data_IF_027559427662
#
_entry.id   IF_027559427662
#
_cell.length_a   1.000
_cell.length_b   1.000
_cell.length_c   1.000
_cell.angle_alpha   90.00
_cell.angle_beta   90.00
_cell.angle_gamma   90.00
#
_symmetry.space_group_name_H-M   'P 1'
#
loop_
_entity.id
_entity.type
_entity.pdbx_description
1 polymer ?
#
# COMPACT_ATOMS: atom_id res chain seq x y z
N UNK A 1 0.57 -7.75 -19.56
CA UNK A 1 0.55 -7.51 -18.21
C UNK A 1 1.87 -6.86 -17.82
N UNK A 2 1.65 -7.00 -15.89
CA UNK A 2 2.99 -5.67 -15.65
C UNK A 2 4.33 -6.30 -15.83
N UNK A 3 5.26 -5.53 -16.02
CA UNK A 3 6.70 -6.19 -15.45
C UNK A 3 7.18 -6.91 -14.58
N UNK A 4 7.65 -7.73 -14.69
CA UNK A 4 8.06 -8.74 -13.50
C UNK A 4 9.02 -7.65 -12.69
N UNK A 5 9.72 -7.04 -13.06
CA UNK A 5 10.45 -5.72 -12.48
C UNK A 5 9.47 -4.47 -11.37
N UNK A 6 8.71 -4.66 -11.85
CA UNK A 6 7.56 -3.67 -11.33
C UNK A 6 6.71 -4.16 -10.12
N UNK A 7 6.41 -5.70 -9.96
CA UNK A 7 5.79 -6.83 -9.45
C UNK A 7 6.89 -6.94 -7.91
N UNK A 8 7.68 -6.62 -8.91
CA UNK A 8 8.92 -7.23 -7.28
C UNK A 8 9.03 -5.72 -6.40
N UNK A 9 9.26 -4.68 -7.28
CA UNK A 9 9.50 -3.49 -6.84
C UNK A 9 8.13 -3.42 -5.63
N UNK A 10 7.26 -3.11 -6.01
CA UNK A 10 5.95 -3.24 -4.86
C UNK A 10 6.22 -4.32 -3.37
N UNK A 11 6.84 -5.52 -4.00
CA UNK A 11 6.87 -6.37 -3.11
C UNK A 11 7.99 -6.18 -1.84
N UNK A 12 8.70 -5.47 -2.49
CA UNK A 12 9.91 -4.95 -1.30
C UNK A 12 9.43 -3.82 -0.42
N UNK A 13 8.49 -2.64 -1.34
CA UNK A 13 7.92 -1.71 -0.60
C UNK A 13 7.00 -2.17 0.89
N UNK A 14 6.08 -3.04 0.40
CA UNK A 14 5.19 -3.99 1.25
C UNK A 14 6.34 -4.62 2.43
N UNK A 15 7.46 -5.53 2.14
CA UNK A 15 8.35 -5.69 3.01
C UNK A 15 9.14 -4.83 3.92
N UNK A 16 9.34 -3.78 3.08
CA UNK A 16 9.82 -3.02 4.36
C UNK A 16 8.78 -1.85 5.07
N UNK A 17 7.78 -1.94 4.39
CA UNK A 17 6.50 -0.98 5.08
C UNK A 17 6.34 -1.59 6.54
N UNK A 18 6.51 -3.07 6.18
CA UNK A 18 5.67 -4.06 7.65
C UNK A 18 7.11 -3.76 8.77
N UNK A 19 8.24 -4.28 8.04
CA UNK A 19 9.38 -3.98 9.16
C UNK A 19 9.89 -2.38 9.75
N UNK A 20 9.14 -1.81 9.06
CA UNK A 20 9.68 -0.49 9.74
C UNK A 20 8.51 0.57 10.23
N UNK A 21 7.04 -0.61 10.31
CA UNK A 21 5.76 0.27 10.92
C UNK A 21 6.01 0.90 12.02
N UNK A 22 6.37 -0.13 13.19
CA UNK A 22 6.28 0.53 14.45
C UNK A 22 7.42 1.89 14.84
N UNK A 23 8.55 1.45 14.24
CA UNK A 23 9.23 2.49 14.50
C UNK A 23 9.08 3.94 13.69
N UNK A 24 8.67 3.99 12.26
CA UNK A 24 8.04 5.02 12.12
C UNK A 24 6.79 5.54 12.32
N UNK A 25 6.23 4.52 13.25
CA UNK A 25 4.60 5.32 13.94
C UNK A 25 5.20 5.99 15.28
N UNK A 26 5.94 5.60 16.46
CA UNK A 26 6.98 5.88 17.41
C UNK A 26 7.31 7.14 16.66
N UNK A 27 7.92 7.41 16.20
CA UNK A 27 8.62 8.67 15.48
C UNK A 27 7.76 10.10 15.30
N UNK A 28 6.98 9.48 14.38
CA UNK A 28 5.55 10.61 13.79
C UNK A 28 4.74 10.89 15.10
N UNK A 29 4.92 9.75 15.68
CA UNK A 29 3.92 9.92 17.59
C UNK A 29 4.62 11.33 17.82
N UNK A 30 5.90 11.26 18.30
CA UNK A 30 7.36 12.36 18.99
C UNK A 30 6.85 13.66 18.10
N UNK A 31 6.65 13.24 16.93
CA UNK A 31 6.69 15.08 16.02
C UNK A 31 5.67 15.24 16.00
N UNK A 32 4.47 14.70 16.25
CA UNK A 32 3.19 15.51 16.30
C UNK A 32 2.30 15.64 17.65
N UNK A 33 3.26 15.49 18.49
CA UNK A 33 2.83 15.74 20.04
C UNK A 33 3.05 17.13 20.38
N UNK A 34 2.39 17.65 21.23
CA UNK A 34 2.40 18.95 21.39
C UNK A 34 3.22 19.47 22.47
N UNK A 35 3.64 18.92 23.13
CA UNK A 35 4.21 19.03 24.53
C UNK A 35 5.59 18.41 24.53
N UNK A 36 5.96 17.91 23.28
CA UNK A 36 7.26 17.22 23.10
C UNK A 36 8.24 18.64 22.62
N UNK A 37 9.46 18.63 23.35
CA UNK A 37 10.86 19.60 23.05
C UNK A 37 11.11 19.69 21.60
N UNK A 38 11.40 20.61 21.17
CA UNK A 38 11.97 21.43 20.16
C UNK A 38 13.06 20.76 19.76
N UNK A 39 14.02 20.15 20.12
CA UNK A 39 15.05 19.05 20.59
C UNK A 39 14.60 17.43 19.98
N UNK A 40 13.62 17.09 20.83
CA UNK A 40 13.18 15.98 20.53
C UNK A 40 12.13 15.85 19.32
N UNK A 41 11.12 16.76 18.92
CA UNK A 41 11.07 16.68 17.32
C UNK A 41 11.55 16.86 16.26
N UNK A 42 13.32 17.73 16.61
CA UNK A 42 14.32 17.89 15.57
C UNK A 42 14.65 16.39 15.60
N UNK A 43 14.84 16.10 16.72
CA UNK A 43 16.00 14.57 16.50
C UNK A 43 14.74 13.43 15.74
N UNK A 44 13.77 13.79 16.18
CA UNK A 44 12.64 12.61 15.71
C UNK A 44 12.45 12.79 13.99
N UNK A 45 12.30 13.52 13.50
CA UNK A 45 12.48 14.10 12.08
C UNK A 45 14.02 13.79 11.18
N UNK A 46 14.88 14.38 12.12
CA UNK A 46 16.46 13.63 11.59
C UNK A 46 16.27 12.04 11.46
N UNK A 47 15.72 11.41 12.51
CA UNK A 47 15.68 9.63 12.53
C UNK A 47 14.35 9.29 11.73
N UNK A 48 13.75 10.22 11.56
CA UNK A 48 13.09 9.65 10.52
C UNK A 48 13.38 9.89 9.39
N UNK A 49 14.03 10.69 8.71
CA UNK A 49 14.35 11.22 7.77
C UNK A 49 16.05 10.01 6.89
N UNK A 50 16.52 9.70 7.96
CA UNK A 50 17.60 8.24 7.80
C UNK A 50 16.81 7.05 7.74
N UNK A 51 15.38 6.81 7.68
CA UNK A 51 14.60 5.54 7.40
C UNK A 51 14.79 5.47 5.24
N UNK A 52 14.93 4.13 4.89
CA UNK A 52 14.51 3.76 3.42
C UNK A 52 13.54 4.54 3.06
N UNK A 53 12.97 5.48 2.50
CA UNK A 53 11.45 6.07 1.45
C UNK A 53 10.88 4.86 1.38
N UNK A 54 11.37 4.34 1.05
CA UNK A 54 10.55 2.96 0.29
C UNK A 54 9.67 2.33 1.53
N UNK A 55 9.94 2.08 2.68
CA UNK A 55 9.38 2.27 4.03
C UNK A 55 7.88 2.70 4.63
N UNK A 56 8.01 3.72 3.27
CA UNK A 56 6.42 4.64 3.52
C UNK A 56 5.45 3.93 3.19
N UNK A 57 4.44 4.05 3.66
CA UNK A 57 2.77 2.89 2.98
C UNK A 57 2.22 3.62 1.70
N UNK A 58 2.50 5.22 1.75
CA UNK A 58 1.84 6.00 1.27
C UNK A 58 2.82 5.89 -0.62
N UNK A 59 3.58 5.08 -0.37
CA UNK A 59 4.75 4.75 -1.65
C UNK A 59 4.17 3.73 -2.41
N UNK A 60 3.69 2.80 -1.75
CA UNK A 60 2.93 1.50 -2.34
C UNK A 60 1.46 1.77 -3.35
N UNK A 61 1.66 0.64 -4.39
CA UNK A 61 0.58 1.10 -5.47
C UNK A 61 0.14 -0.33 -5.67
N UNK A 62 -1.63 0.09 -5.21
CA UNK A 62 -2.22 -0.98 -5.55
C UNK A 62 -2.28 -1.80 -6.74
N UNK A 63 -1.76 -2.75 -7.66
CA UNK A 63 -1.85 -3.50 -8.65
C UNK A 63 -2.76 -4.73 -8.35
N UNK A 64 -3.37 -5.04 -9.62
CA UNK A 64 -4.56 -6.40 -9.84
C UNK A 64 -3.31 -7.68 -9.64
N UNK A 65 -3.57 -8.34 -8.30
CA UNK A 65 -3.29 -9.59 -8.08
C UNK A 65 -2.62 -10.96 -9.03
N UNK A 66 -3.65 -10.54 -9.81
CA UNK A 66 -3.48 -11.74 -10.86
C UNK A 66 -2.41 -11.31 -12.20
N UNK A 67 -2.46 -9.44 -12.80
CA UNK A 67 -2.08 -8.99 -14.26
C UNK A 67 -0.95 -8.11 -13.94
N UNK A 68 -0.46 -7.43 -12.01
CA UNK A 68 0.12 -6.74 -12.01
C UNK A 68 -0.50 -4.82 -12.28
N UNK A 69 -1.67 -5.01 -13.28
CA UNK A 69 -2.29 -3.83 -13.59
C UNK A 69 -2.74 -2.82 -12.24
N UNK A 70 -1.68 -1.56 -12.77
CA UNK A 70 -1.95 -0.59 -11.77
C UNK A 70 -2.77 0.32 -11.50
N UNK A 71 -3.57 0.48 -12.83
CA UNK A 71 -5.48 1.29 -12.62
C UNK A 71 -6.60 0.28 -12.95
N UNK A 72 -7.04 1.09 -12.32
CA UNK A 72 -8.99 0.21 -12.02
C UNK A 72 -8.77 -0.74 -11.36
N UNK A 73 -7.90 -0.51 -10.32
CA UNK A 73 -7.90 -1.74 -9.08
C UNK A 73 -9.02 -1.63 -7.91
N UNK A 74 -10.34 -2.60 -7.93
CA UNK A 74 -11.14 -2.40 -7.19
C UNK A 74 -10.61 -3.55 -5.81
N UNK A 75 -10.47 -2.26 -4.47
CA UNK A 75 -10.50 -2.66 -3.30
C UNK A 75 -10.58 -3.82 -2.76
N UNK A 76 -11.95 -4.03 -2.84
CA UNK A 76 -12.86 -5.37 -2.34
C UNK A 76 -12.99 -6.70 -2.83
N UNK A 77 -11.83 -6.51 -4.54
CA UNK A 77 -11.91 -8.18 -4.82
C UNK A 77 -10.05 -8.12 -5.06
N UNK A 78 -9.38 -6.93 -4.97
CA UNK A 78 -7.68 -6.94 -5.32
C UNK A 78 -7.83 -6.95 -6.48
N UNK A 79 -8.03 -7.01 -7.59
CA UNK A 79 -8.41 -7.47 -8.86
C UNK A 79 -8.89 -6.11 -9.84
N UNK A 80 -7.91 -5.94 -11.26
CA UNK A 80 -8.34 -4.82 -12.16
C UNK A 80 -9.88 -4.82 -12.64
N UNK A 81 -10.50 -4.14 -13.10
CA UNK A 81 -12.02 -4.01 -13.61
C UNK A 81 -11.77 -5.01 -14.92
N UNK A 82 -11.12 -5.58 -15.39
CA UNK A 82 -11.05 -6.52 -16.56
C UNK A 82 -11.30 -7.60 -15.80
N UNK A 83 -9.73 -8.41 -15.30
CA UNK A 83 -10.18 -9.33 -14.16
C UNK A 83 -10.98 -9.56 -13.17
N UNK A 84 -12.14 -8.55 -12.53
CA UNK A 84 -13.30 -9.18 -11.90
C UNK A 84 -14.41 -8.84 -12.94
N UNK A 85 -14.31 -8.58 -13.97
CA UNK A 85 -15.30 -8.74 -15.36
C UNK A 85 -15.19 -10.53 -15.78
N UNK A 86 -13.96 -10.80 -15.84
CA UNK A 86 -13.65 -12.03 -16.17
C UNK A 86 -13.97 -13.18 -15.02
N UNK A 87 -13.57 -13.02 -13.90
CA UNK A 87 -14.02 -13.41 -12.24
C UNK A 87 -15.68 -13.64 -12.27
N UNK A 88 -16.12 -12.46 -12.62
CA UNK A 88 -17.57 -12.32 -11.94
C UNK A 88 -18.33 -13.41 -12.98
N UNK A 89 -18.40 -13.26 -14.39
CA UNK A 89 -19.07 -13.92 -15.61
C UNK A 89 -18.67 -15.49 -15.56
N UNK A 90 -17.57 -15.71 -14.82
CA UNK A 90 -17.43 -17.35 -14.29
C UNK A 90 -17.78 -17.86 -13.29
N UNK A 91 -18.84 -17.06 -12.30
CA UNK A 91 -18.77 -17.07 -10.66
C UNK A 91 -18.17 -17.29 -9.90
N UNK A 92 -17.02 -17.26 -10.29
CA UNK A 92 -15.57 -17.33 -9.52
C UNK A 92 -15.37 -15.78 -8.11
N UNK A 93 -16.49 -15.05 -8.25
CA UNK A 93 -17.06 -14.04 -7.32
C UNK A 93 -18.37 -14.54 -6.28
N UNK A 94 -18.33 -14.80 -4.82
CA UNK A 94 -19.58 -15.17 -4.48
C UNK A 94 -20.14 -14.08 -4.57
N UNK A 95 -21.60 -14.40 -5.14
CA UNK A 95 -22.78 -13.30 -4.84
C UNK A 95 -22.89 -11.90 -5.53
N UNK A 96 -21.62 -12.27 -6.90
CA UNK A 96 -21.71 -10.60 -7.81
C UNK A 96 -22.43 -11.15 -9.07
N UNK A 97 -23.90 -10.67 -9.05
CA UNK A 97 -24.61 -10.45 -10.35
C UNK A 97 -24.66 -9.27 -10.92
N UNK A 98 -24.86 -9.69 -12.33
CA UNK A 98 -25.51 -8.08 -12.92
C UNK A 98 -26.94 -7.71 -12.32
N UNK A 99 -26.11 -6.44 -11.54
CA UNK A 99 -27.99 -5.70 -11.13
C UNK A 99 -28.69 -4.96 -11.98
N UNK A 100 -30.03 -4.96 -11.53
CA UNK A 100 -31.09 -4.07 -12.37
C UNK A 100 -32.17 -3.24 -11.29
N UNK A 101 -31.98 -2.28 -11.57
CA UNK A 101 -33.15 -1.12 -10.03
C UNK A 101 -33.79 -0.52 -11.28
#
# INVERSE_FOLDING_TARGET
>A
MAKQSMIERDKKRVKLAEKYFAKRQELKAIISDLNASDEDRWNAVLKLQTLPRDSSPSRQRRRCRQTGRPHGVLRKFGLSRIKVRESAMRGEIPGLKKASW
#
